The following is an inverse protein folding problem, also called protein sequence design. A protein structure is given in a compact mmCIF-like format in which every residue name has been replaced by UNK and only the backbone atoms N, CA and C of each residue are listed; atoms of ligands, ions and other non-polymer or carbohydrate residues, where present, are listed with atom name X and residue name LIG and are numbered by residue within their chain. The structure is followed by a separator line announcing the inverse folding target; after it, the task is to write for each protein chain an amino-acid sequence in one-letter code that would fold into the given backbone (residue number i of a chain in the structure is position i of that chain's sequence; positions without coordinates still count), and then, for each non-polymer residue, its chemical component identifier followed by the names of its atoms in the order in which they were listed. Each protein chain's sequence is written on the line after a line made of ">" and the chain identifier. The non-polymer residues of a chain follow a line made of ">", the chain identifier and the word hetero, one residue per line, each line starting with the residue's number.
data_IF_534247196428
#
_entry.id   IF_534247196428
#
_cell.length_a   1.000
_cell.length_b   1.000
_cell.length_c   1.000
_cell.angle_alpha   90.00
_cell.angle_beta   90.00
_cell.angle_gamma   90.00
#
_symmetry.space_group_name_H-M   'P 1'
#
loop_
_entity.id
_entity.type
_entity.pdbx_description
1 polymer ?
#
# COMPACT_ATOMS: atom_id res chain seq x y z
N UNK A 1 -31.12 -17.71 4.65
CA UNK A 1 -30.76 -16.28 4.47
C UNK A 1 -31.17 -14.78 5.78
N UNK A 2 -30.65 -14.35 6.24
CA UNK A 2 -30.84 -13.10 7.21
C UNK A 2 -31.37 -12.23 6.42
N UNK A 3 -32.86 -11.52 6.68
CA UNK A 3 -33.43 -10.45 6.37
C UNK A 3 -32.19 -9.28 6.17
N UNK A 4 -31.52 -9.05 6.87
CA UNK A 4 -30.36 -8.06 6.54
C UNK A 4 -29.46 -8.07 5.17
N UNK A 5 -29.27 -9.07 5.64
CA UNK A 5 -27.98 -9.52 3.91
C UNK A 5 -29.31 -9.76 2.87
N UNK A 6 -30.36 -10.20 2.81
CA UNK A 6 -31.45 -9.94 1.81
C UNK A 6 -31.57 -8.51 0.94
N UNK A 7 -31.77 -7.82 2.36
CA UNK A 7 -31.94 -6.32 2.39
C UNK A 7 -30.68 -5.64 0.97
N UNK A 8 -29.66 -6.06 1.07
CA UNK A 8 -28.21 -5.49 0.67
C UNK A 8 -28.00 -6.66 -0.63
N UNK A 9 -28.84 -7.44 -0.53
CA UNK A 9 -28.78 -8.08 -2.10
C UNK A 9 -30.16 -7.31 -2.82
N UNK A 10 -30.94 -6.99 -2.40
CA UNK A 10 -32.01 -6.24 -3.01
C UNK A 10 -31.45 -4.93 -3.93
N UNK A 11 -30.83 -4.15 -2.77
CA UNK A 11 -30.07 -2.75 -3.85
C UNK A 11 -28.73 -3.25 -4.68
N UNK A 12 -28.27 -4.17 -4.69
CA UNK A 12 -27.67 -4.39 -5.54
C UNK A 12 -27.78 -4.94 -6.77
N UNK A 13 -29.24 -5.81 -6.32
CA UNK A 13 -29.60 -6.36 -7.48
C UNK A 13 -30.38 -4.79 -8.45
N UNK A 14 -30.80 -3.47 -7.83
CA UNK A 14 -31.59 -2.43 -8.22
C UNK A 14 -30.36 -1.70 -8.76
N UNK A 15 -29.02 -1.67 -8.46
CA UNK A 15 -27.87 -1.23 -9.12
C UNK A 15 -27.39 -2.12 -10.31
N UNK A 16 -28.14 -3.39 -10.29
CA UNK A 16 -27.39 -4.35 -11.71
C UNK A 16 -25.69 -5.11 -11.07
N UNK A 17 -25.85 -4.60 -9.71
CA UNK A 17 -24.38 -5.18 -9.26
C UNK A 17 -24.31 -6.70 -9.19
N UNK A 18 -25.48 -7.08 -9.00
CA UNK A 18 -25.75 -8.44 -8.09
C UNK A 18 -24.76 -9.95 -9.03
N UNK A 19 -24.50 -10.92 -8.32
CA UNK A 19 -23.99 -11.55 -9.29
C UNK A 19 -24.87 -12.93 -9.13
N UNK A 20 -24.54 -13.81 -10.05
CA UNK A 20 -25.58 -14.75 -10.92
C UNK A 20 -26.19 -16.07 -9.10
N UNK A 21 -25.01 -15.76 -8.65
CA UNK A 21 -25.29 -17.01 -7.36
C UNK A 21 -26.26 -15.93 -6.08
N UNK A 22 -25.54 -14.82 -6.17
CA UNK A 22 -26.60 -14.15 -4.68
C UNK A 22 -27.73 -13.92 -5.48
N UNK A 23 -28.45 -13.85 -6.76
CA UNK A 23 -29.08 -13.23 -7.24
C UNK A 23 -30.70 -14.65 -7.39
N UNK A 24 -29.95 -15.86 -6.87
CA UNK A 24 -30.20 -16.94 -6.98
C UNK A 24 -31.23 -17.23 -5.43
N UNK A 25 -29.85 -17.17 -4.71
CA UNK A 25 -30.10 -17.03 -3.26
C UNK A 25 -31.04 -15.44 -2.26
N UNK A 26 -31.03 -15.14 -3.47
CA UNK A 26 -32.22 -13.47 -2.55
C UNK A 26 -33.72 -13.70 -3.25
N UNK A 27 -33.87 -14.84 -4.83
CA UNK A 27 -34.63 -14.92 -4.84
C UNK A 27 -35.46 -16.31 -4.34
N UNK A 28 -34.95 -17.26 -3.46
CA UNK A 28 -35.25 -18.53 -2.68
C UNK A 28 -35.55 -17.83 -1.61
N UNK A 29 -34.83 -16.45 -0.88
CA UNK A 29 -35.18 -16.10 0.34
C UNK A 29 -36.25 -15.18 0.06
N UNK A 30 -36.74 -14.34 -1.03
CA UNK A 30 -37.85 -13.83 -1.90
C UNK A 30 -39.46 -14.36 -1.56
N UNK A 31 -38.93 -15.44 -1.78
CA UNK A 31 -39.98 -16.38 -1.88
C UNK A 31 -40.61 -17.16 -0.62
N UNK A 32 -39.39 -17.70 0.57
CA UNK A 32 -39.63 -18.00 1.95
C UNK A 32 -40.33 -16.76 2.80
N UNK A 33 -39.55 -15.73 2.81
CA UNK A 33 -39.86 -14.18 3.98
C UNK A 33 -40.81 -13.03 2.95
N UNK A 34 -42.11 -13.39 3.55
CA UNK A 34 -43.54 -12.72 2.90
C UNK A 34 -43.12 -11.63 3.37
N UNK A 35 -41.90 -10.66 4.57
CA UNK A 35 -41.65 -9.47 4.75
C UNK A 35 -41.11 -8.98 3.14
N UNK A 36 -39.63 -9.61 3.09
CA UNK A 36 -38.39 -9.35 2.09
C UNK A 36 -39.28 -9.00 0.78
N UNK A 37 -40.32 -10.38 0.65
CA UNK A 37 -40.78 -9.49 -0.58
C UNK A 37 -42.11 -8.96 -0.97
N UNK A 38 -42.74 -8.27 0.26
CA UNK A 38 -43.03 -7.18 0.14
C UNK A 38 -42.54 -6.10 0.13
N UNK A 39 -41.31 -5.93 0.45
CA UNK A 39 -40.69 -4.81 0.14
C UNK A 39 -39.92 -4.50 -1.23
N UNK A 40 -39.35 -5.60 -1.70
CA UNK A 40 -39.07 -6.23 -3.20
C UNK A 40 -39.73 -5.84 -4.14
N UNK A 41 -41.40 -6.13 -3.54
CA UNK A 41 -42.47 -5.31 -4.66
C UNK A 41 -42.67 -3.62 -4.71
N UNK A 42 -42.74 -3.45 -3.11
CA UNK A 42 -42.91 -1.93 -3.34
C UNK A 42 -41.50 -1.03 -3.84
N UNK A 43 -40.60 -1.87 -3.84
CA UNK A 43 -39.79 -1.15 -4.36
C UNK A 43 -39.29 -1.15 -5.82
N UNK A 44 -39.62 -2.43 -6.52
CA UNK A 44 -40.13 -2.62 -7.93
C UNK A 44 -40.91 -1.48 -8.24
N UNK A 45 -41.74 -1.41 -7.90
CA UNK A 45 -43.06 -0.40 -8.19
C UNK A 45 -42.60 0.95 -8.31
N UNK A 46 -41.86 1.49 -7.22
CA UNK A 46 -41.27 2.90 -7.04
C UNK A 46 -39.84 2.87 -8.23
N UNK A 47 -39.26 2.07 -8.39
CA UNK A 47 -38.18 2.23 -9.65
C UNK A 47 -38.79 2.38 -10.94
N UNK A 48 -39.60 1.64 -11.00
CA UNK A 48 -40.85 0.98 -12.62
C UNK A 48 -41.66 2.91 -12.63
N UNK A 49 -42.02 2.63 -11.76
CA UNK A 49 -43.02 4.59 -11.58
C UNK A 49 -41.37 5.50 -12.09
N UNK A 50 -40.94 5.48 -11.63
CA UNK A 50 -39.12 6.30 -11.66
C UNK A 50 -39.07 6.18 -13.06
N UNK A 51 -38.85 5.13 -13.48
CA UNK A 51 -38.20 4.81 -15.07
C UNK A 51 -39.50 5.20 -15.96
N UNK A 52 -40.46 4.98 -15.79
CA UNK A 52 -41.82 5.31 -16.62
C UNK A 52 -42.21 7.16 -16.35
N UNK A 53 -41.58 7.91 -15.17
CA UNK A 53 -41.74 9.24 -15.39
C UNK A 53 -40.69 9.85 -16.47
N UNK A 54 -41.49 10.54 -17.75
CA UNK A 54 -40.63 11.11 -18.46
C UNK A 54 -40.34 12.43 -17.53
N UNK A 55 -38.98 12.23 -16.76
CA UNK A 55 -38.39 13.64 -16.13
C UNK A 55 -37.78 14.04 -17.58
N UNK A 56 -38.45 15.74 -17.67
CA UNK A 56 -37.51 16.08 -18.41
C UNK A 56 -36.80 16.97 -17.78
N UNK A 57 -35.51 16.95 -18.09
CA UNK A 57 -34.41 17.74 -17.84
C UNK A 57 -34.75 19.25 -17.89
N UNK A 58 -34.48 19.92 -16.63
CA UNK A 58 -34.78 21.63 -16.45
C UNK A 58 -34.03 22.24 -17.97
N UNK A 59 -34.56 23.31 -18.56
CA UNK A 59 -34.03 23.56 -20.24
C UNK A 59 -32.32 24.31 -19.19
N UNK A 60 -31.41 24.30 -20.03
CA UNK A 60 -30.02 24.49 -20.57
C UNK A 60 -29.45 24.30 -18.60
N UNK A 61 -29.79 22.89 -18.76
CA UNK A 61 -29.26 22.15 -17.26
C UNK A 61 -27.73 21.29 -18.27
N UNK A 62 -27.78 21.12 -19.28
CA UNK A 62 -26.96 20.66 -20.49
C UNK A 62 -25.89 21.59 -20.32
N UNK A 63 -26.35 22.73 -20.87
CA UNK A 63 -25.39 23.58 -21.23
C UNK A 63 -24.38 24.04 -20.03
N UNK A 64 -25.17 24.20 -18.78
CA UNK A 64 -24.52 24.65 -17.36
C UNK A 64 -23.54 23.59 -16.77
N UNK A 65 -24.23 22.12 -16.90
CA UNK A 65 -23.36 21.29 -17.01
C UNK A 65 -21.67 21.01 -17.57
N UNK A 66 -21.73 21.22 -19.16
CA UNK A 66 -20.88 20.97 -19.95
C UNK A 66 -19.76 22.33 -19.59
N UNK A 67 -20.24 23.26 -19.39
CA UNK A 67 -19.55 25.05 -19.22
C UNK A 67 -18.81 24.23 -17.71
N UNK A 68 -19.56 24.19 -16.98
CA UNK A 68 -18.94 23.78 -15.56
C UNK A 68 -17.56 22.43 -15.82
N UNK A 69 -18.40 21.49 -16.34
CA UNK A 69 -16.93 20.48 -16.75
C UNK A 69 -15.76 20.82 -17.64
N UNK A 70 -16.24 22.24 -18.31
CA UNK A 70 -14.98 22.65 -19.28
C UNK A 70 -14.04 23.26 -18.44
N UNK A 71 -14.53 24.00 -17.60
CA UNK A 71 -14.11 24.95 -16.56
C UNK A 71 -13.08 23.79 -15.40
N UNK A 72 -13.46 22.95 -14.93
CA UNK A 72 -12.79 22.22 -14.38
C UNK A 72 -11.49 21.52 -15.08
N UNK A 73 -11.76 21.08 -16.23
CA UNK A 73 -10.80 20.23 -17.57
C UNK A 73 -9.52 21.51 -17.47
N UNK A 74 -9.66 22.67 -17.85
CA UNK A 74 -8.55 23.83 -17.93
C UNK A 74 -7.98 24.02 -16.80
N UNK A 75 -8.38 23.25 -15.76
CA UNK A 75 -7.19 23.76 -14.12
C UNK A 75 -6.61 22.27 -14.52
N UNK A 76 -6.67 21.53 -15.23
CA UNK A 76 -5.80 20.09 -15.10
C UNK A 76 -4.72 20.40 -16.47
N UNK A 77 -4.43 21.31 -17.42
CA UNK A 77 -3.58 21.75 -18.38
C UNK A 77 -1.99 22.26 -17.52
N UNK A 78 -2.13 22.96 -16.42
CA UNK A 78 -1.46 23.19 -15.76
C UNK A 78 -0.30 22.64 -15.49
N UNK A 79 -0.52 21.35 -15.12
CA UNK A 79 0.29 19.60 -14.83
C UNK A 79 1.17 19.66 -16.13
N UNK A 80 0.84 20.13 -17.33
CA UNK A 80 1.91 20.29 -18.41
C UNK A 80 3.11 20.36 -18.36
N UNK A 81 3.67 21.45 -17.75
CA UNK A 81 5.53 21.87 -17.50
C UNK A 81 6.18 20.74 -16.87
N UNK A 82 5.39 20.22 -16.14
CA UNK A 82 5.94 18.88 -15.41
C UNK A 82 6.22 17.74 -16.13
N UNK A 83 5.59 17.44 -17.56
CA UNK A 83 5.81 16.27 -18.01
C UNK A 83 6.79 16.74 -19.11
N UNK A 84 6.62 17.86 -19.72
CA UNK A 84 7.47 18.41 -20.99
C UNK A 84 8.93 18.59 -20.71
N UNK A 85 9.42 19.41 -19.80
CA UNK A 85 10.43 19.49 -18.96
C UNK A 85 11.62 18.23 -18.68
N UNK A 86 10.86 16.91 -18.14
CA UNK A 86 11.00 15.61 -17.99
C UNK A 86 11.46 15.23 -19.21
N UNK A 87 10.42 15.54 -20.10
CA UNK A 87 10.36 14.80 -21.33
C UNK A 87 12.09 15.69 -22.28
N UNK A 88 12.06 16.74 -22.12
CA UNK A 88 13.35 17.87 -22.63
C UNK A 88 14.78 17.12 -22.09
N UNK A 89 14.33 16.69 -20.96
CA UNK A 89 15.63 16.73 -20.06
C UNK A 89 16.33 15.19 -20.58
N UNK A 90 15.24 14.23 -20.72
CA UNK A 90 15.41 12.52 -21.46
C UNK A 90 15.93 12.91 -22.59
N UNK A 91 15.88 13.61 -23.40
CA UNK A 91 15.60 13.69 -24.97
C UNK A 91 17.10 14.15 -24.98
N UNK A 92 17.97 15.11 -23.97
CA UNK A 92 19.18 15.95 -24.41
C UNK A 92 20.23 14.46 -23.71
N UNK A 93 19.74 14.08 -22.22
CA UNK A 93 20.32 12.56 -21.91
C UNK A 93 20.48 11.65 -23.25
N UNK A 94 19.36 11.53 -23.75
CA UNK A 94 19.50 10.35 -24.71
C UNK A 94 20.39 10.31 -26.00
N UNK A 95 20.57 11.92 -26.79
CA UNK A 95 21.21 12.42 -27.20
C UNK A 95 22.46 12.55 -27.30
N UNK A 96 22.67 12.92 -26.16
CA UNK A 96 24.39 12.87 -25.81
C UNK A 96 24.70 11.55 -25.48
N UNK A 97 24.11 10.62 -25.14
CA UNK A 97 24.43 8.91 -24.73
C UNK A 97 24.79 8.74 -26.20
N UNK A 98 23.71 8.67 -26.99
CA UNK A 98 24.03 8.36 -28.50
C UNK A 98 25.38 9.15 -29.57
N UNK A 99 25.34 9.97 -29.46
CA UNK A 99 26.08 10.68 -29.86
C UNK A 99 27.76 10.47 -29.56
N UNK A 100 28.38 9.88 -28.20
CA UNK A 100 28.78 9.42 -27.21
C UNK A 100 29.47 8.07 -28.01
N UNK A 101 28.29 7.10 -28.29
CA UNK A 101 28.31 5.74 -28.77
C UNK A 101 28.64 5.77 -30.39
N UNK A 102 28.19 6.97 -31.36
CA UNK A 102 28.74 6.89 -32.46
C UNK A 102 29.98 7.37 -32.56
N UNK A 103 30.40 8.11 -32.01
CA UNK A 103 31.83 8.85 -31.89
C UNK A 103 32.77 8.00 -31.86
N UNK A 104 32.67 7.85 -30.31
CA UNK A 104 33.68 6.73 -30.01
C UNK A 104 34.01 4.86 -30.32
N UNK A 105 32.44 5.15 -30.89
CA UNK A 105 32.16 3.22 -30.75
C UNK A 105 31.60 2.72 -29.75
N UNK A 106 30.54 1.91 -29.51
CA UNK A 106 30.20 1.07 -28.82
C UNK A 106 30.95 0.44 -28.05
N UNK A 107 32.09 0.20 -28.67
CA UNK A 107 32.96 -0.93 -27.27
C UNK A 107 33.82 0.19 -26.17
N UNK A 108 34.24 0.76 -26.78
CA UNK A 108 35.38 1.86 -26.00
C UNK A 108 34.17 2.40 -25.16
N UNK A 109 32.82 2.52 -25.60
CA UNK A 109 31.64 2.88 -24.32
C UNK A 109 31.00 2.32 -23.35
N UNK A 110 31.15 1.08 -23.98
CA UNK A 110 31.09 0.28 -22.61
C UNK A 110 31.82 0.36 -21.74
N UNK A 111 33.07 0.05 -22.12
CA UNK A 111 34.31 -0.42 -21.29
C UNK A 111 34.46 0.79 -20.38
N UNK A 112 34.13 2.33 -20.84
CA UNK A 112 34.21 3.05 -19.83
C UNK A 112 33.19 3.60 -18.92
N UNK A 113 32.01 3.30 -19.46
CA UNK A 113 31.04 3.29 -18.58
C UNK A 113 30.62 2.11 -17.43
N UNK A 114 31.76 1.02 -17.71
CA UNK A 114 31.71 0.15 -16.75
C UNK A 114 32.74 0.03 -15.44
N UNK A 115 33.86 0.82 -16.51
CA UNK A 115 34.77 0.99 -15.38
C UNK A 115 34.61 2.09 -14.55
N UNK A 116 33.75 3.02 -14.74
CA UNK A 116 33.03 3.82 -14.05
C UNK A 116 31.94 3.34 -13.00
N UNK A 117 31.19 2.59 -13.22
CA UNK A 117 30.25 1.53 -12.40
C UNK A 117 30.90 0.65 -11.67
N UNK A 118 32.31 0.00 -11.90
CA UNK A 118 32.68 -0.96 -10.67
C UNK A 118 33.74 0.01 -9.86
N UNK A 119 33.84 1.44 -10.44
CA UNK A 119 35.11 2.27 -9.57
C UNK A 119 33.60 2.68 -8.36
N UNK A 120 32.23 3.01 -8.83
CA UNK A 120 31.30 3.65 -8.55
C UNK A 120 31.04 2.59 -7.17
N UNK A 121 30.73 1.32 -7.52
CA UNK A 121 30.87 0.13 -6.63
C UNK A 121 31.70 -0.16 -5.66
N UNK A 122 32.96 0.12 -6.08
CA UNK A 122 33.92 -0.20 -5.13
C UNK A 122 34.93 0.65 -3.64
N UNK A 123 33.82 2.32 -4.29
CA UNK A 123 34.11 3.16 -3.14
C UNK A 123 32.75 2.99 -2.30
N UNK A 124 31.71 2.46 -2.86
CA UNK A 124 30.32 2.11 -2.30
C UNK A 124 30.54 1.24 -0.93
N UNK A 125 31.14 -0.15 -1.72
CA UNK A 125 31.62 -0.93 -0.50
C UNK A 125 32.89 -0.87 0.22
N UNK A 126 33.57 0.04 0.07
CA UNK A 126 34.88 0.17 0.84
C UNK A 126 33.64 1.50 1.75
N UNK A 127 32.62 2.59 1.90
CA UNK A 127 31.68 3.21 2.29
C UNK A 127 31.12 2.12 3.37
N UNK A 128 30.45 0.94 2.49
CA UNK A 128 29.60 0.15 3.64
C UNK A 128 30.60 -0.59 4.63
N UNK A 129 31.66 -0.92 3.96
CA UNK A 129 32.45 -1.42 4.97
C UNK A 129 33.45 -0.73 6.31
N UNK A 130 33.34 0.89 6.16
CA UNK A 130 34.06 1.54 7.23
C UNK A 130 32.65 1.85 8.04
N UNK A 131 31.45 1.83 7.45
CA UNK A 131 29.97 2.02 8.13
C UNK A 131 29.67 0.88 9.05
N UNK A 132 30.25 -0.46 8.81
CA UNK A 132 29.89 -1.29 9.31
C UNK A 132 31.07 -1.69 10.42
N UNK A 133 32.22 -1.19 10.49
CA UNK A 133 33.12 -1.63 11.37
C UNK A 133 33.21 -0.46 12.54
N UNK A 134 32.27 0.88 11.88
CA UNK A 134 31.90 1.65 12.82
C UNK A 134 30.89 1.25 13.59
N UNK A 135 30.03 0.61 13.33
CA UNK A 135 29.08 -0.02 13.85
C UNK A 135 29.40 -1.09 15.07
N UNK A 136 29.93 -2.10 14.10
CA UNK A 136 30.76 -2.94 14.89
C UNK A 136 31.70 -2.97 16.49
N UNK A 137 31.99 -1.72 16.15
CA UNK A 137 33.06 -0.62 17.34
C UNK A 137 32.53 -0.35 17.76
N UNK A 138 31.33 0.49 17.77
CA UNK A 138 30.41 1.49 18.54
C UNK A 138 29.40 0.64 19.34
N UNK A 139 28.57 0.31 18.65
CA UNK A 139 27.36 -0.28 19.01
C UNK A 139 27.57 -1.96 19.65
N UNK A 140 28.03 -2.72 18.56
CA UNK A 140 28.10 -4.37 18.58
C UNK A 140 28.73 -5.02 19.96
N UNK A 141 30.05 -4.63 20.11
CA UNK A 141 31.26 -4.36 21.15
C UNK A 141 30.85 -4.20 22.30
N UNK A 142 30.17 -2.96 22.59
CA UNK A 142 29.86 -2.56 23.79
C UNK A 142 28.77 -2.94 24.21
N UNK A 143 27.52 -2.88 23.72
CA UNK A 143 26.43 -4.00 23.74
C UNK A 143 26.63 -5.53 24.35
N UNK A 144 27.62 -6.33 23.70
CA UNK A 144 27.89 -7.75 24.52
C UNK A 144 28.72 -7.56 25.63
N UNK A 145 29.25 -6.63 25.51
CA UNK A 145 30.16 -6.38 27.06
C UNK A 145 29.33 -6.16 28.18
N UNK A 146 28.54 -5.12 27.90
CA UNK A 146 27.22 -5.29 28.94
C UNK A 146 26.41 -6.37 29.14
N UNK A 147 25.59 -6.72 27.98
CA UNK A 147 25.01 -8.09 27.97
C UNK A 147 25.78 -9.30 29.20
N UNK A 148 26.92 -9.39 28.44
CA UNK A 148 28.08 -10.35 29.48
C UNK A 148 28.26 -10.41 31.01
N UNK A 149 28.22 -8.84 31.33
CA UNK A 149 28.56 -8.43 32.37
C UNK A 149 26.98 -8.60 33.27
N UNK A 150 26.39 -8.25 32.65
CA UNK A 150 24.45 -8.71 33.14
C UNK A 150 24.56 -9.86 33.14
N UNK A 151 24.46 -10.46 32.82
CA UNK A 151 24.50 -12.37 32.75
C UNK A 151 25.53 -12.92 33.88
N UNK A 152 26.68 -12.11 33.79
CA UNK A 152 26.97 -12.73 35.16
C UNK A 152 26.98 -12.07 36.69
N UNK A 153 26.21 -10.92 36.41
CA UNK A 153 25.88 -10.40 37.58
C UNK A 153 24.35 -10.92 38.16
N UNK A 154 23.70 -11.27 37.41
CA UNK A 154 22.34 -11.82 37.69
C UNK A 154 22.60 -13.40 37.95
N UNK A 155 23.54 -14.05 37.17
CA UNK A 155 23.82 -15.33 37.62
C UNK A 155 24.68 -15.66 38.94
N UNK A 156 25.41 -14.84 39.38
CA UNK A 156 25.49 -14.63 40.71
C UNK A 156 24.43 -14.73 41.89
N UNK A 157 24.02 -13.26 41.46
CA UNK A 157 22.87 -13.28 42.69
C UNK A 157 21.83 -14.36 42.58
N UNK A 158 21.59 -15.46 41.62
CA UNK A 158 20.95 -16.53 41.53
C UNK A 158 21.45 -17.59 41.95
N UNK A 159 22.86 -17.56 41.90
CA UNK A 159 23.69 -18.44 42.91
C UNK A 159 23.07 -18.30 44.30
N UNK A 160 23.22 -16.73 44.92
CA UNK A 160 23.56 -16.79 46.39
C UNK A 160 21.63 -16.78 46.77
N UNK A 161 20.68 -16.18 46.39
CA UNK A 161 19.85 -16.55 46.16
C UNK A 161 19.12 -18.18 46.75
N UNK A 162 19.70 -18.75 46.14
CA UNK A 162 19.42 -20.39 45.82
C UNK A 162 20.49 -21.04 47.27
N UNK A 163 21.56 -20.10 47.46
CA UNK A 163 22.18 -20.33 48.86
C UNK A 163 21.77 -20.07 49.90
N UNK A 164 21.23 -18.32 49.81
CA UNK A 164 20.20 -18.33 51.04
C UNK A 164 18.84 -18.99 51.59
N UNK A 165 18.23 -19.87 50.32
CA UNK A 165 17.21 -20.55 50.38
C UNK A 165 17.14 -21.63 50.96
N UNK A 166 18.54 -22.59 50.68
CA UNK A 166 18.92 -24.15 51.48
C UNK A 166 19.38 -23.29 52.81
N UNK A 167 20.15 -22.25 53.21
CA UNK A 167 20.30 -22.04 54.67
C UNK A 167 19.02 -21.57 55.49
N UNK A 168 18.19 -20.73 54.84
CA UNK A 168 16.96 -20.99 55.57
C UNK A 168 16.00 -22.48 55.45
N UNK A 169 16.11 -23.42 54.95
CA UNK A 169 15.75 -24.53 55.33
C UNK A 169 16.33 -25.06 56.12
N UNK A 170 17.99 -25.03 56.39
CA UNK A 170 18.54 -25.91 57.41
C UNK A 170 18.14 -25.14 58.95
N UNK A 171 17.75 -23.77 58.98
CA UNK A 171 17.76 -23.33 60.10
C UNK A 171 16.38 -23.67 60.41
N UNK A 172 15.13 -23.73 59.99
CA UNK A 172 13.88 -24.04 60.48
C UNK A 172 13.89 -25.86 60.62
N UNK A 173 14.68 -26.47 60.64
CA UNK A 173 14.41 -27.68 60.77
C UNK A 173 15.58 -27.89 62.12
N UNK A 174 15.81 -27.11 62.95
CA UNK A 174 16.51 -27.01 64.47
C UNK A 174 15.73 -26.64 65.17
#
# INVERSE_FOLDING_TARGET
>A
MDCRRAWNLMMKRFDKEISKIHEKELNTHIDECSSCKARFNKLTETFTFMETSVCQAPAGIENRVIAKLNSVKQKRDFLMPYVICNLIVFVVIVATWLDSIFRTGIFTFIRETFNEFIAAYNTSATIFTAFRDFFNTYFIKPTMNIAIIAALIYGLLSVVSILQKMRRRYISVR
#
